data_IF_874434895366
#
_entry.id   IF_874434895366
#
_cell.length_a   1.000
_cell.length_b   1.000
_cell.length_c   1.000
_cell.angle_alpha   90.00
_cell.angle_beta   90.00
_cell.angle_gamma   90.00
#
_symmetry.space_group_name_H-M   'P 1'
#
loop_
_entity.id
_entity.type
_entity.pdbx_description
1 polymer ?
#
# COMPACT_ATOMS: atom_id res chain seq x y z
N UNK A 1 -6.87 30.59 -25.98
CA UNK A 1 -5.88 30.09 -26.43
C UNK A 1 -5.98 28.60 -25.68
N UNK A 2 -5.99 27.51 -26.16
CA UNK A 2 -5.04 26.28 -25.57
C UNK A 2 -4.31 26.07 -25.54
N UNK A 3 -3.54 26.33 -24.24
CA UNK A 3 -2.02 26.00 -24.26
C UNK A 3 -1.48 24.10 -24.76
N UNK A 4 -0.75 24.83 -25.62
CA UNK A 4 0.07 23.13 -25.55
C UNK A 4 0.22 22.46 -24.59
N UNK A 5 -0.06 21.32 -24.48
CA UNK A 5 0.39 20.27 -23.37
C UNK A 5 0.94 19.44 -24.23
N UNK A 6 2.28 18.74 -23.29
CA UNK A 6 3.08 17.34 -23.57
C UNK A 6 1.75 16.14 -23.73
N UNK A 7 2.05 15.25 -24.97
CA UNK A 7 1.12 13.95 -25.09
C UNK A 7 1.95 12.69 -24.37
N UNK A 8 1.61 12.07 -23.42
CA UNK A 8 2.43 10.77 -23.92
C UNK A 8 2.19 9.85 -24.91
N UNK A 9 3.56 8.96 -24.88
CA UNK A 9 3.10 8.13 -25.72
C UNK A 9 2.81 6.56 -25.05
N UNK A 10 2.12 5.53 -25.80
CA UNK A 10 2.17 4.31 -25.90
C UNK A 10 3.13 3.60 -24.96
N UNK A 11 4.30 3.54 -25.57
CA UNK A 11 5.42 3.24 -24.74
C UNK A 11 6.35 3.72 -23.10
N UNK A 12 5.49 5.05 -22.92
CA UNK A 12 5.99 5.86 -22.04
C UNK A 12 4.72 4.81 -20.82
N UNK A 13 3.50 4.86 -21.31
CA UNK A 13 2.35 4.40 -20.80
C UNK A 13 2.80 2.99 -20.30
N UNK A 14 3.28 2.05 -20.99
CA UNK A 14 3.10 0.58 -20.72
C UNK A 14 4.47 0.37 -19.46
N UNK A 15 5.70 1.84 -19.83
CA UNK A 15 6.70 1.68 -18.84
C UNK A 15 6.43 1.76 -17.39
N UNK A 16 5.42 3.13 -17.31
CA UNK A 16 4.66 2.93 -16.06
C UNK A 16 3.80 2.41 -15.87
N UNK A 17 3.02 1.81 -16.40
CA UNK A 17 2.36 -0.03 -15.70
C UNK A 17 3.57 -0.73 -15.63
N UNK A 18 4.48 -1.16 -15.65
CA UNK A 18 5.29 -2.09 -15.50
C UNK A 18 6.08 -1.45 -13.58
N UNK A 19 6.07 0.31 -13.69
CA UNK A 19 6.59 0.54 -12.50
C UNK A 19 5.69 0.62 -11.59
N UNK A 20 4.32 0.50 -11.96
CA UNK A 20 2.82 0.74 -11.28
C UNK A 20 2.69 -0.88 -10.70
N UNK A 21 3.02 -1.75 -11.73
CA UNK A 21 2.75 -3.11 -11.12
C UNK A 21 3.87 -3.39 -10.42
N UNK A 22 5.61 -3.33 -10.21
CA UNK A 22 6.56 -3.56 -9.80
C UNK A 22 5.97 -2.88 -8.12
N UNK A 23 5.54 -1.29 -7.72
CA UNK A 23 5.49 -0.43 -7.09
C UNK A 23 4.26 -1.10 -6.02
N UNK A 24 3.20 -1.99 -6.45
CA UNK A 24 2.19 -3.13 -5.40
C UNK A 24 3.26 -4.16 -5.54
N UNK A 25 3.90 -4.88 -5.61
CA UNK A 25 4.47 -5.81 -5.43
C UNK A 25 5.16 -5.47 -3.63
N UNK A 26 5.74 -4.25 -3.91
CA UNK A 26 6.48 -3.99 -2.63
C UNK A 26 5.60 -4.21 -1.51
N UNK A 27 4.65 -3.63 -1.24
CA UNK A 27 3.67 -3.75 -0.12
C UNK A 27 3.44 -5.15 0.47
N UNK A 28 3.14 -6.28 -0.81
CA UNK A 28 2.70 -7.47 -0.94
C UNK A 28 4.08 -8.35 -0.38
N UNK A 29 5.05 -8.17 -0.66
CA UNK A 29 6.29 -8.92 -0.41
C UNK A 29 6.57 -8.70 0.95
N UNK A 30 6.33 -7.39 1.03
CA UNK A 30 7.00 -6.75 2.64
C UNK A 30 5.69 -7.37 3.82
N UNK A 31 4.39 -7.53 3.41
CA UNK A 31 3.31 -7.91 4.24
C UNK A 31 3.37 -9.11 4.69
N UNK A 32 4.19 -10.06 3.31
CA UNK A 32 4.69 -11.71 3.42
C UNK A 32 5.70 -11.71 4.61
N UNK A 33 7.02 -10.78 4.59
CA UNK A 33 7.50 -11.04 5.28
C UNK A 33 7.45 -10.43 6.88
N UNK A 34 6.35 -9.48 6.82
CA UNK A 34 5.67 -9.65 8.23
C UNK A 34 4.52 -10.69 8.77
N UNK A 35 4.18 -11.47 8.08
CA UNK A 35 3.22 -12.84 8.20
C UNK A 35 4.13 -13.74 8.47
N UNK A 36 5.66 -13.81 7.93
CA UNK A 36 6.44 -14.64 8.45
C UNK A 36 7.81 -14.67 9.14
N UNK A 37 7.46 -13.81 9.96
CA UNK A 37 8.65 -13.29 10.63
C UNK A 37 9.82 -13.27 10.29
N UNK A 38 10.26 -12.80 8.90
CA UNK A 38 11.31 -12.56 8.12
C UNK A 38 11.65 -11.03 8.34
N UNK A 39 11.25 -10.50 9.48
CA UNK A 39 11.31 -8.76 9.87
C UNK A 39 12.01 -9.37 10.99
N UNK A 40 12.59 -7.92 11.71
CA UNK A 40 13.09 -7.83 13.01
C UNK A 40 12.19 -6.43 13.16
N UNK A 41 12.64 -5.76 14.48
CA UNK A 41 11.47 -4.72 15.18
C UNK A 41 12.21 -3.30 14.38
N UNK A 42 12.50 -3.60 13.38
CA UNK A 42 13.54 -1.90 12.61
C UNK A 42 12.34 -1.56 11.66
N UNK A 43 12.36 -0.29 11.53
CA UNK A 43 11.49 0.48 10.60
C UNK A 43 12.71 0.24 8.65
N UNK A 44 13.78 0.02 8.89
CA UNK A 44 14.32 -0.40 7.56
C UNK A 44 14.92 -1.74 7.09
N UNK A 45 14.19 -2.87 6.69
CA UNK A 45 13.93 -4.01 5.80
C UNK A 45 14.82 -4.09 4.82
N UNK A 46 15.12 -5.26 4.22
CA UNK A 46 15.26 -5.43 2.49
C UNK A 46 13.89 -5.54 2.14
N UNK A 47 12.92 -6.13 2.75
CA UNK A 47 11.74 -5.94 2.17
C UNK A 47 10.97 -4.31 1.36
N UNK A 48 11.36 -3.56 2.61
CA UNK A 48 11.06 -2.09 2.22
C UNK A 48 11.59 -1.28 1.26
N UNK A 49 13.30 -1.85 1.35
CA UNK A 49 13.76 -1.78 -0.26
C UNK A 49 13.17 -1.81 -1.24
N UNK A 50 12.28 -3.11 -1.79
CA UNK A 50 11.72 -2.87 -2.54
C UNK A 50 10.75 -2.15 -2.93
N UNK A 51 9.46 -2.17 -1.67
CA UNK A 51 8.91 -0.83 -1.47
C UNK A 51 8.93 0.51 -2.00
N UNK A 52 10.42 0.75 -1.30
CA UNK A 52 10.96 2.28 -1.65
C UNK A 52 11.97 2.41 -2.47
N UNK A 53 12.22 1.38 -3.38
CA UNK A 53 12.99 1.26 -4.34
C UNK A 53 11.87 1.50 -5.47
N UNK A 54 10.87 1.05 -5.64
CA UNK A 54 9.94 0.93 -6.62
C UNK A 54 9.05 2.18 -7.13
N UNK A 55 8.92 2.73 -5.40
CA UNK A 55 8.75 4.16 -5.00
C UNK A 55 9.43 4.99 -5.89
N UNK A 56 10.89 5.07 -5.81
CA UNK A 56 11.97 6.10 -6.25
C UNK A 56 12.03 5.90 -7.84
N UNK A 57 12.07 4.76 -8.30
CA UNK A 57 11.64 4.53 -9.79
C UNK A 57 10.65 4.79 -9.96
N UNK A 58 9.67 5.16 -9.95
CA UNK A 58 7.89 6.04 -10.32
C UNK A 58 8.63 7.03 -10.20
N UNK A 59 9.36 7.93 -8.92
CA UNK A 59 9.49 9.52 -8.80
C UNK A 59 10.60 10.07 -9.93
N UNK A 60 11.36 9.22 -10.17
CA UNK A 60 12.40 9.56 -10.70
C UNK A 60 12.11 9.90 -12.59
N UNK A 61 11.78 8.48 -13.09
CA UNK A 61 10.74 8.87 -14.25
C UNK A 61 9.68 10.09 -14.59
N UNK A 62 8.81 10.43 -13.63
CA UNK A 62 7.98 11.13 -13.51
C UNK A 62 8.69 12.42 -13.07
N UNK A 63 10.40 12.98 -12.76
CA UNK A 63 10.98 13.90 -12.48
C UNK A 63 11.58 13.98 -13.75
N UNK A 64 12.26 13.29 -14.35
CA UNK A 64 12.89 13.30 -15.53
C UNK A 64 11.37 13.83 -17.03
N UNK A 65 10.65 13.15 -16.86
CA UNK A 65 9.28 13.34 -17.94
C UNK A 65 8.90 14.93 -17.93
N UNK A 66 9.13 15.43 -16.37
CA UNK A 66 8.61 17.10 -16.13
C UNK A 66 9.70 18.15 -16.54
N UNK A 67 11.16 17.69 -16.09
CA UNK A 67 12.31 18.25 -16.47
C UNK A 67 12.03 18.22 -17.90
N UNK A 68 12.12 17.31 -18.75
CA UNK A 68 11.96 17.58 -20.47
C UNK A 68 10.62 18.13 -20.92
N UNK A 69 9.48 17.77 -20.35
CA UNK A 69 8.46 18.72 -20.52
C UNK A 69 8.89 20.41 -20.33
N UNK A 70 9.49 20.78 -19.42
CA UNK A 70 10.22 22.21 -19.23
C UNK A 70 10.86 22.38 -20.18
N UNK A 71 11.84 21.95 -20.07
CA UNK A 71 12.90 22.04 -20.99
C UNK A 71 12.36 22.06 -22.74
N UNK A 72 11.44 21.28 -23.08
CA UNK A 72 10.59 22.03 -24.27
C UNK A 72 9.51 23.21 -24.33
N UNK A 73 9.85 23.12 -23.60
CA UNK A 73 8.76 24.83 -23.51
C UNK A 73 7.55 25.15 -22.83
N UNK A 74 7.13 24.22 -22.42
CA UNK A 74 6.14 23.84 -21.80
C UNK A 74 6.28 24.29 -20.08
N UNK A 75 4.91 24.83 -20.23
CA UNK A 75 4.60 25.51 -18.96
C UNK A 75 4.12 24.61 -17.61
N UNK A 76 4.35 24.28 -16.31
CA UNK A 76 4.77 23.55 -15.54
C UNK A 76 3.83 22.98 -15.21
N UNK A 77 2.05 23.34 -15.38
CA UNK A 77 0.94 22.51 -15.60
C UNK A 77 1.21 21.77 -16.71
N UNK A 78 1.85 22.05 -17.37
CA UNK A 78 1.91 21.45 -19.28
C UNK A 78 2.71 20.39 -19.29
N UNK A 79 3.96 20.22 -18.37
CA UNK A 79 5.03 19.85 -18.46
C UNK A 79 5.34 18.32 -18.11
N UNK A 80 3.77 17.53 -17.86
CA UNK A 80 3.62 16.31 -17.12
C UNK A 80 2.55 15.65 -18.23
N UNK A 81 2.29 14.96 -18.69
CA UNK A 81 1.36 14.40 -19.58
C UNK A 81 -0.02 14.08 -18.37
N UNK A 82 -1.56 14.41 -19.38
CA UNK A 82 -2.61 14.30 -18.40
C UNK A 82 -2.47 12.83 -17.64
N UNK A 83 -3.13 12.59 -16.62
CA UNK A 83 -2.91 11.55 -15.73
C UNK A 83 -1.83 11.64 -14.61
N UNK A 84 -1.00 11.64 -15.53
CA UNK A 84 0.56 11.62 -14.13
C UNK A 84 0.73 12.82 -13.89
N UNK A 85 0.33 14.09 -13.25
CA UNK A 85 0.04 14.64 -12.31
C UNK A 85 -0.67 14.16 -11.42
N UNK A 86 -1.36 13.49 -10.95
CA UNK A 86 -2.02 12.69 -9.76
C UNK A 86 -0.64 11.23 -9.65
N UNK A 87 -0.63 10.79 -10.27
CA UNK A 87 0.87 10.31 -9.89
C UNK A 87 2.39 10.53 -9.25
N UNK A 88 2.86 12.00 -9.90
CA UNK A 88 3.18 12.74 -9.15
C UNK A 88 3.21 13.52 -7.74
N UNK A 89 1.48 14.10 -7.77
CA UNK A 89 1.41 14.20 -6.42
C UNK A 89 1.87 13.21 -5.20
N UNK A 90 1.07 11.62 -5.94
CA UNK A 90 1.20 11.08 -5.57
C UNK A 90 2.54 9.97 -4.91
N UNK A 91 3.74 10.52 -5.61
CA UNK A 91 4.99 10.77 -5.18
C UNK A 91 5.86 11.70 -3.61
N UNK A 92 4.86 12.57 -4.31
CA UNK A 92 5.17 13.63 -3.08
C UNK A 92 4.81 13.24 -1.63
N UNK A 93 3.48 12.95 -2.02
CA UNK A 93 2.34 12.60 -0.55
C UNK A 93 3.09 11.32 -0.06
N UNK A 94 3.73 10.54 -0.55
CA UNK A 94 3.87 9.31 -0.41
C UNK A 94 5.36 9.19 0.42
N UNK A 95 6.38 10.11 0.04
CA UNK A 95 8.25 10.98 0.69
C UNK A 95 7.25 11.00 1.55
N UNK A 96 6.36 12.56 1.69
CA UNK A 96 6.09 12.68 3.11
C UNK A 96 5.34 12.15 4.10
N UNK A 97 4.44 11.10 4.13
CA UNK A 97 4.05 9.82 4.51
C UNK A 97 4.95 8.80 4.71
N UNK A 98 5.86 8.41 4.03
CA UNK A 98 7.16 7.69 5.28
C UNK A 98 8.03 8.28 5.66
N UNK A 99 7.78 9.92 5.61
CA UNK A 99 9.00 10.59 6.38
C UNK A 99 7.67 10.66 8.04
N UNK A 100 6.60 10.63 7.85
CA UNK A 100 5.67 10.46 8.72
C UNK A 100 5.20 9.24 9.54
N UNK A 101 5.47 8.42 8.89
CA UNK A 101 5.63 6.87 9.33
C UNK A 101 6.91 6.03 10.01
N UNK A 102 8.02 7.15 9.54
CA UNK A 102 9.09 6.88 10.23
C UNK A 102 9.28 7.42 11.58
N UNK A 103 8.31 8.72 11.80
CA UNK A 103 8.22 9.37 13.14
C UNK A 103 6.87 8.83 14.09
N UNK A 104 6.30 8.28 13.18
CA UNK A 104 4.70 7.51 13.62
C UNK A 104 5.45 6.42 14.70
N UNK A 105 6.15 5.69 13.94
CA UNK A 105 6.87 4.40 14.90
C UNK A 105 7.89 5.13 16.12
N UNK A 106 8.64 6.27 16.21
CA UNK A 106 9.10 6.57 16.85
C UNK A 106 8.41 7.21 18.48
N UNK A 107 6.94 7.12 17.81
CA UNK A 107 6.15 7.69 19.38
C UNK A 107 5.63 6.35 19.83
N UNK A 108 4.72 5.62 18.94
CA UNK A 108 3.54 4.87 19.03
C UNK A 108 4.69 3.26 18.92
N UNK A 109 5.65 2.99 18.43
CA UNK A 109 6.26 2.02 18.32
C UNK A 109 6.17 1.47 17.04
N UNK A 110 6.45 0.20 16.66
CA UNK A 110 6.38 -1.11 15.23
C UNK A 110 5.12 -1.48 15.70
N UNK A 111 3.47 -1.23 14.60
CA UNK A 111 2.92 -2.12 15.24
C UNK A 111 2.89 -3.20 14.40
N UNK A 112 1.82 -4.25 15.07
CA UNK A 112 1.38 -5.99 14.72
C UNK A 112 -0.49 -6.08 14.73
N UNK A 113 -0.04 -6.99 14.32
CA UNK A 113 -1.59 -6.97 14.15
C UNK A 113 -2.28 -6.63 12.85
N UNK A 114 -3.60 -6.53 12.65
CA UNK A 114 -4.42 -5.16 12.04
C UNK A 114 -4.04 -3.94 11.84
N UNK A 115 -3.21 -3.49 12.95
CA UNK A 115 -2.78 -1.74 13.25
C UNK A 115 -2.05 -1.71 12.44
N UNK A 116 -1.18 -2.96 11.57
CA UNK A 116 0.11 -2.65 10.16
C UNK A 116 -0.90 -2.06 9.11
N UNK A 117 -2.26 -2.33 8.92
CA UNK A 117 -3.09 -1.96 7.90
C UNK A 117 -3.83 -0.85 7.91
N UNK A 118 -4.26 -0.32 9.66
CA UNK A 118 -5.30 0.89 9.54
C UNK A 118 -4.50 1.49 10.45
N UNK A 119 -2.98 1.64 10.71
CA UNK A 119 -2.71 2.90 11.43
C UNK A 119 -2.46 4.18 10.52
N UNK A 120 -2.82 5.28 11.17
CA UNK A 120 -2.95 6.37 10.48
C UNK A 120 -1.70 7.05 8.81
N UNK A 121 -0.65 6.69 9.43
CA UNK A 121 0.79 6.68 8.45
C UNK A 121 0.72 5.53 7.16
N UNK A 122 0.33 4.53 7.69
CA UNK A 122 0.02 3.64 6.61
C UNK A 122 -1.07 3.62 5.80
N UNK A 123 -1.91 4.61 6.57
CA UNK A 123 -3.09 4.81 5.20
C UNK A 123 -2.33 6.13 4.44
N UNK A 124 -2.13 6.98 4.73
CA UNK A 124 -1.38 7.99 4.18
C UNK A 124 -0.74 7.17 2.99
N UNK A 125 -0.02 6.33 2.88
CA UNK A 125 1.24 5.73 2.38
C UNK A 125 0.24 5.08 1.23
N UNK A 126 -1.05 4.10 1.85
CA UNK A 126 -2.09 3.44 0.84
C UNK A 126 -2.73 4.29 -0.21
N UNK A 127 -2.98 5.40 0.54
CA UNK A 127 -3.43 6.59 -0.38
C UNK A 127 -2.81 7.07 -1.56
N UNK A 128 -1.41 7.48 -1.11
CA UNK A 128 -0.57 7.58 -2.22
C UNK A 128 0.38 6.85 -2.96
N UNK A 129 0.03 5.67 -2.55
CA UNK A 129 0.53 4.27 -3.81
C UNK A 129 -0.90 3.75 -4.61
N UNK A 130 -1.92 4.43 -4.01
CA UNK A 130 -2.86 4.47 -5.04
C UNK A 130 -3.15 5.27 -6.00
N UNK A 131 -2.81 6.79 -5.68
CA UNK A 131 -2.00 7.61 -6.73
C UNK A 131 -1.10 7.99 -7.33
N UNK A 132 -0.22 6.87 -6.91
CA UNK A 132 1.16 6.61 -8.23
C UNK A 132 0.73 5.84 -8.97
N UNK A 133 -0.09 4.57 -8.54
CA UNK A 133 -0.21 3.77 -9.71
C UNK A 133 -0.97 4.37 -10.63
N UNK A 134 -2.42 4.93 -10.03
CA UNK A 134 -3.18 5.44 -10.94
C UNK A 134 -3.23 6.40 -12.17
N UNK A 135 -1.71 6.61 -12.43
CA UNK A 135 -1.23 7.11 -13.94
C UNK A 135 -1.70 6.66 -14.99
N UNK A 136 -1.08 5.48 -15.64
CA UNK A 136 -1.38 5.27 -16.59
C UNK A 136 -2.88 5.02 -16.58
N UNK A 137 -3.96 4.79 -16.12
CA UNK A 137 -4.96 4.46 -16.24
C UNK A 137 -5.73 5.83 -16.55
N UNK A 138 -5.47 6.85 -15.43
CA UNK A 138 -5.62 8.31 -15.24
C UNK A 138 -5.45 8.81 -17.22
N UNK A 139 -3.95 8.42 -17.48
CA UNK A 139 -3.60 9.04 -18.93
C UNK A 139 -4.52 8.06 -20.17
N UNK A 140 -4.87 6.93 -20.39
CA UNK A 140 -5.25 6.37 -21.06
C UNK A 140 -7.07 6.80 -21.03
N UNK A 141 -7.42 6.80 -20.13
CA UNK A 141 -9.06 7.32 -20.22
C UNK A 141 -9.17 8.74 -20.50
N UNK A 142 -7.92 9.64 -20.00
CA UNK A 142 -7.49 11.41 -20.80
C UNK A 142 -7.72 11.23 -22.36
N UNK A 143 -6.74 10.31 -23.15
CA UNK A 143 -6.56 10.07 -24.38
C UNK A 143 -7.13 10.11 -25.29
N UNK A 144 -8.08 8.60 -24.98
CA UNK A 144 -8.90 7.78 -25.69
C UNK A 144 -10.42 7.72 -25.59
N UNK A 145 -11.02 7.98 -24.01
CA UNK A 145 -12.28 8.23 -23.43
C UNK A 145 -12.88 6.37 -23.47
N UNK A 146 -14.17 6.84 -24.15
CA UNK A 146 -14.66 5.40 -24.45
C UNK A 146 -14.80 4.47 -25.59
N UNK A 147 -13.84 5.27 -26.65
CA UNK A 147 -13.54 4.51 -28.09
C UNK A 147 -11.88 3.77 -27.62
N UNK A 148 -11.38 3.71 -26.47
CA UNK A 148 -10.23 2.82 -26.51
C UNK A 148 -10.61 1.93 -26.67
N UNK A 149 -10.05 1.05 -27.19
CA UNK A 149 -9.84 -0.57 -27.92
C UNK A 149 -8.63 -1.45 -28.35
N UNK A 150 -8.85 -2.21 -27.55
CA UNK A 150 -7.65 -3.27 -27.79
C UNK A 150 -6.51 -3.16 -26.76
N UNK A 151 -5.75 -4.96 -26.44
CA UNK A 151 -4.42 -4.55 -25.38
C UNK A 151 -3.85 -3.59 -25.94
N UNK A 152 -3.51 -3.20 -26.56
CA UNK A 152 -1.95 -1.91 -26.66
C UNK A 152 -1.77 -0.72 -26.50
N UNK A 153 -3.51 -0.58 -26.21
CA UNK A 153 -3.74 1.09 -25.77
C UNK A 153 -4.48 0.66 -24.46
N UNK A 154 -5.23 -0.89 -23.76
CA UNK A 154 -5.87 -0.12 -22.80
C UNK A 154 -5.00 -1.15 -21.42
N UNK A 155 -4.26 -1.99 -21.92
CA UNK A 155 -3.44 -3.06 -20.78
C UNK A 155 -2.65 -2.17 -20.01
N UNK A 156 -2.08 -0.78 -20.26
CA UNK A 156 -1.14 -0.17 -19.61
C UNK A 156 -2.28 0.28 -18.09
N UNK A 157 -3.59 0.76 -18.87
CA UNK A 157 -4.83 1.17 -17.87
C UNK A 157 -5.05 0.08 -17.39
N UNK A 158 -5.40 -1.32 -17.58
CA UNK A 158 -5.76 -2.81 -16.49
C UNK A 158 -4.95 -2.81 -15.74
N UNK A 159 -3.63 -2.71 -16.07
CA UNK A 159 -2.63 -2.84 -14.86
C UNK A 159 -2.65 -2.01 -13.53
N UNK A 160 -3.08 -0.76 -14.33
CA UNK A 160 -2.95 0.25 -12.88
C UNK A 160 -3.77 -0.10 -12.57
N UNK A 161 -5.38 -0.15 -12.76
CA UNK A 161 -6.37 -0.45 -12.16
C UNK A 161 -6.55 -1.76 -11.36
N UNK A 162 -5.66 -2.93 -11.93
CA UNK A 162 -5.30 -4.37 -10.87
C UNK A 162 -4.46 -3.54 -9.94
N UNK A 163 -3.40 -3.02 -10.15
CA UNK A 163 -2.63 -2.53 -9.03
C UNK A 163 -3.15 -1.64 -7.82
N UNK A 164 -4.05 -0.65 -8.12
CA UNK A 164 -5.01 0.65 -6.94
C UNK A 164 -6.23 -1.19 -6.66
N UNK A 165 -6.68 -2.12 -6.86
CA UNK A 165 -7.25 -3.16 -6.36
C UNK A 165 -6.67 -3.80 -5.71
N UNK A 166 -5.54 -4.06 -5.85
CA UNK A 166 -4.80 -4.85 -4.99
C UNK A 166 -4.46 -3.99 -4.16
N UNK A 167 -4.20 -2.56 -4.11
CA UNK A 167 -3.88 -2.07 -3.13
C UNK A 167 -4.73 -1.73 -2.23
N UNK A 168 -6.09 -1.48 -1.88
CA UNK A 168 -7.27 -2.07 -1.52
C UNK A 168 -7.39 -3.06 -1.00
N UNK A 169 -7.48 -4.43 -1.82
CA UNK A 169 -7.18 -5.28 -1.32
C UNK A 169 -6.69 -5.75 -0.10
N UNK A 170 -5.61 -5.10 -0.16
CA UNK A 170 -4.50 -5.48 0.82
C UNK A 170 -4.89 -4.45 2.20
N UNK A 171 -5.37 -3.08 2.06
CA UNK A 171 -5.53 -2.74 3.09
C UNK A 171 -6.72 -3.03 4.29
N UNK A 172 -7.53 -3.46 2.59
CA UNK A 172 -8.97 -4.20 3.76
C UNK A 172 -8.97 -5.60 4.38
N UNK A 173 -7.52 -6.04 3.87
CA UNK A 173 -7.35 -7.67 4.45
C UNK A 173 -7.86 -8.11 5.36
N UNK A 174 -7.88 -7.42 6.17
CA UNK A 174 -9.00 -7.87 7.71
C UNK A 174 -9.78 -7.95 8.26
N UNK A 175 -10.62 -7.19 6.81
CA UNK A 175 -12.51 -7.57 6.39
C UNK A 175 -12.59 -8.78 5.53
N UNK A 176 -11.91 -9.45 5.12
CA UNK A 176 -12.61 -10.68 4.46
C UNK A 176 -13.14 -11.89 5.44
N UNK A 177 -14.50 -12.17 4.40
CA UNK A 177 -14.98 -13.34 5.08
C UNK A 177 -14.66 -14.45 5.18
N UNK A 178 -13.60 -15.09 4.18
CA UNK A 178 -13.34 -16.35 4.36
C UNK A 178 -11.79 -16.52 5.41
N UNK A 179 -11.86 -17.21 6.05
CA UNK A 179 -10.56 -17.55 6.98
C UNK A 179 -9.79 -18.20 6.58
N UNK A 180 -8.75 -17.36 5.83
CA UNK A 180 -7.58 -18.45 4.84
C UNK A 180 -6.35 -18.34 5.98
N UNK A 181 -6.22 -18.25 6.82
CA UNK A 181 -4.84 -18.44 7.98
C UNK A 181 -3.98 -17.35 8.07
N UNK A 182 -4.25 -16.43 7.22
CA UNK A 182 -3.35 -15.38 6.83
C UNK A 182 -3.78 -14.07 7.90
N UNK A 183 -5.12 -14.08 8.37
CA UNK A 183 -5.72 -13.07 9.28
C UNK A 183 -5.11 -13.07 10.63
N UNK A 184 -5.07 -14.55 10.98
CA UNK A 184 -5.14 -15.02 12.31
C UNK A 184 -2.89 -14.79 12.57
N UNK A 185 -2.70 -14.53 11.31
CA UNK A 185 -0.90 -14.42 11.64
C UNK A 185 -0.52 -13.16 11.16
N UNK A 186 -1.51 -12.44 10.28
CA UNK A 186 -1.38 -10.78 10.79
C UNK A 186 -1.82 -10.43 11.56
N UNK A 187 -2.61 -11.00 13.06
CA UNK A 187 -3.00 -10.61 14.28
C UNK A 187 -2.42 -11.34 15.62
N UNK A 188 -0.88 -12.08 15.15
CA UNK A 188 0.31 -12.74 15.91
C UNK A 188 0.75 -12.19 16.61
N UNK A 189 0.78 -11.51 18.02
CA UNK A 189 1.49 -10.46 18.71
C UNK A 189 2.66 -11.30 18.50
N UNK A 190 4.11 -10.32 18.17
CA UNK A 190 5.49 -11.04 19.15
C UNK A 190 5.84 -11.89 19.94
N UNK A 191 6.23 -12.92 20.00
CA UNK A 191 6.38 -13.95 21.12
C UNK A 191 7.40 -13.59 21.54
N UNK A 192 7.12 -12.52 22.58
CA UNK A 192 7.24 -11.52 23.52
C UNK A 192 6.63 -12.01 24.67
N UNK A 193 7.01 -12.77 25.78
CA UNK A 193 5.99 -13.29 26.79
C UNK A 193 4.72 -12.82 27.55
N UNK A 194 3.83 -12.13 26.64
CA UNK A 194 2.28 -11.56 26.87
C UNK A 194 1.91 -12.90 27.86
N UNK A 195 0.91 -11.99 28.81
CA UNK A 195 0.15 -12.66 29.95
C UNK A 195 -0.84 -12.95 29.06
N UNK A 196 -1.53 -14.14 28.51
CA UNK A 196 -2.89 -14.36 27.95
C UNK A 196 -4.02 -14.13 29.34
N UNK A 197 -4.84 -13.72 28.94
CA UNK A 197 -6.05 -13.95 29.86
C UNK A 197 -7.10 -15.19 29.69
N UNK A 198 -6.79 -16.33 30.55
CA UNK A 198 -7.05 -17.46 30.11
C UNK A 198 -7.72 -17.59 31.46
N UNK A 199 -9.47 -18.17 31.39
CA UNK A 199 -9.63 -18.51 31.76
C UNK A 199 -9.55 -19.93 32.87
N UNK A 200 -9.69 -19.82 33.77
CA UNK A 200 -9.98 -20.75 34.63
C UNK A 200 -10.98 -20.91 35.61
N UNK A 201 -11.59 -22.26 35.58
CA UNK A 201 -12.42 -22.87 36.14
C UNK A 201 -11.83 -23.43 37.51
N UNK A 202 -13.03 -23.08 38.46
CA UNK A 202 -12.07 -24.20 40.16
C UNK A 202 -13.87 -24.67 40.41
N UNK A 203 -13.68 -25.99 40.59
CA UNK A 203 -14.51 -26.94 40.88
C UNK A 203 -14.50 -26.82 41.96
N UNK A 204 -15.82 -27.47 42.90
CA UNK A 204 -15.99 -27.84 44.46
C UNK A 204 -14.92 -28.18 45.30
N UNK A 205 -14.11 -28.65 44.44
CA UNK A 205 -13.07 -29.93 44.98
C UNK A 205 -11.30 -29.23 45.41
N UNK A 206 -11.20 -27.63 44.55
CA UNK A 206 -10.71 -26.94 44.67
C UNK A 206 -9.79 -27.26 43.53
N UNK A 207 -10.11 -28.46 42.19
CA UNK A 207 -9.36 -28.73 41.15
C UNK A 207 -9.38 -27.38 40.31
N UNK A 208 -8.14 -26.93 39.66
CA UNK A 208 -7.73 -26.09 38.09
C UNK A 208 -7.58 -26.30 37.61
N UNK A 209 -8.78 -26.08 36.48
CA UNK A 209 -9.02 -26.79 34.67
C UNK A 209 -9.18 -25.22 33.95
N UNK A 210 -7.98 -25.93 32.89
CA UNK A 210 -7.86 -24.42 31.94
C UNK A 210 -9.21 -24.69 30.77
N UNK A 211 -10.05 -23.56 30.89
CA UNK A 211 -10.88 -23.36 29.39
C UNK A 211 -10.17 -23.01 28.66
N UNK A 212 -10.37 -23.76 27.61
CA UNK A 212 -10.31 -23.47 26.18
C UNK A 212 -11.17 -23.06 25.56
N UNK A 213 -10.84 -21.32 25.54
CA UNK A 213 -12.29 -20.76 24.62
C UNK A 213 -12.12 -20.99 23.29
N UNK A 214 -13.57 -21.38 22.29
CA UNK A 214 -13.30 -21.14 21.02
C UNK A 214 -12.39 -19.95 20.46
N UNK A 215 -12.24 -19.89 19.47
CA UNK A 215 -11.67 -19.11 18.55
C UNK A 215 -12.62 -17.70 18.19
N UNK A 216 -13.70 -17.57 18.63
CA UNK A 216 -14.74 -16.76 18.10
C UNK A 216 -15.67 -15.93 19.08
N UNK A 217 -14.65 -16.27 20.48
CA UNK A 217 -15.40 -15.53 21.85
C UNK A 217 -14.72 -13.97 22.31
N UNK A 218 -14.95 -13.05 21.35
CA UNK A 218 -14.55 -12.11 21.66
C UNK A 218 -14.74 -11.42 23.72
N UNK A 219 -13.41 -11.59 24.43
CA UNK A 219 -14.20 -10.45 25.91
C UNK A 219 -13.44 -9.50 25.84
N UNK A 220 -14.85 -8.63 24.98
CA UNK A 220 -14.40 -6.93 25.45
C UNK A 220 -15.01 -6.78 26.81
N UNK A 221 -13.74 -6.03 27.20
CA UNK A 221 -13.33 -5.86 28.93
C UNK A 221 -14.81 -4.61 29.29
N UNK A 222 -15.61 -5.35 29.46
CA UNK A 222 -16.53 -4.04 30.20
C UNK A 222 -15.76 -3.81 31.74
N UNK A 223 -15.56 -2.67 31.69
CA UNK A 223 -15.22 -1.89 32.68
C UNK A 223 -16.77 -1.53 33.48
N UNK A 224 -16.76 -2.39 34.42
CA UNK A 224 -17.45 -2.02 35.82
C UNK A 224 -16.77 -1.45 37.06
#
# INVERSE_FOLDING_TARGET
MQQARIRSSLGFDWFMAALAFLMICGPLIDGWAHSHQQVDQSFFTPWHAVLYGAMALNGLVLLAAGIYGLRRGYSFRNALPPGYWVAALGVVLFVAGGAFDAWWHTVFGIETGIALLISPSHLVLAVAGGMITAGPLLSIASRYGRDAGGWKIVGPAVISAWAIMVNLGFFVAYAQPIEDGFTPLTMRSDSSGNVYPVLYRYDRTGTVSRIAMPPNLDLETVHV
#
